data_IF_749793993020
#
_entry.id   IF_749793993020
#
_cell.length_a   1.000
_cell.length_b   1.000
_cell.length_c   1.000
_cell.angle_alpha   90.00
_cell.angle_beta   90.00
_cell.angle_gamma   90.00
#
_symmetry.space_group_name_H-M   'P 1'
#
loop_
_entity.id
_entity.type
_entity.pdbx_description
1 polymer ?
#
# COMPACT_ATOMS: atom_id res chain seq x y z
N UNK A 1 -22.43 -16.18 -5.66
CA UNK A 1 -21.63 -15.23 -6.11
C UNK A 1 -22.79 -14.09 -6.37
N UNK A 2 -22.68 -12.77 -5.53
CA UNK A 2 -23.64 -11.67 -5.51
C UNK A 2 -23.58 -11.13 -6.47
N UNK A 3 -24.28 -10.79 -8.07
CA UNK A 3 -23.98 -9.98 -8.77
C UNK A 3 -24.80 -8.60 -8.46
N UNK A 4 -23.69 -7.86 -8.66
CA UNK A 4 -23.92 -6.32 -8.64
C UNK A 4 -24.74 -5.87 -9.41
N UNK A 5 -26.29 -5.71 -9.27
CA UNK A 5 -27.43 -4.86 -10.22
C UNK A 5 -26.89 -3.46 -10.46
N UNK A 6 -27.09 -3.13 -11.80
CA UNK A 6 -27.09 -1.76 -12.47
C UNK A 6 -27.05 -0.67 -11.48
N UNK A 7 -28.09 -0.79 -10.16
CA UNK A 7 -28.44 0.38 -9.40
C UNK A 7 -28.44 0.52 -7.74
N UNK A 8 -27.68 -0.29 -7.36
CA UNK A 8 -27.14 -0.13 -5.40
C UNK A 8 -26.01 0.16 -5.52
N UNK A 9 -25.91 1.40 -5.22
CA UNK A 9 -24.47 2.54 -4.98
C UNK A 9 -24.15 1.76 -3.42
N UNK A 10 -25.03 1.22 -2.75
CA UNK A 10 -25.16 0.71 -1.14
C UNK A 10 -23.51 -0.37 -1.18
N UNK A 11 -23.71 -1.46 -2.55
CA UNK A 11 -22.48 -2.54 -2.20
C UNK A 11 -21.27 -2.07 -3.26
N UNK A 12 -21.17 -1.17 -4.26
CA UNK A 12 -20.30 -0.83 -4.93
C UNK A 12 -19.25 0.21 -4.99
N UNK A 13 -19.39 1.06 -3.79
CA UNK A 13 -19.13 2.45 -3.51
C UNK A 13 -17.72 2.41 -3.11
N UNK A 14 -16.96 1.44 -2.34
CA UNK A 14 -15.88 0.43 -2.15
C UNK A 14 -14.99 0.42 -3.30
N UNK A 15 -15.92 -0.48 -4.25
CA UNK A 15 -14.97 -0.64 -5.44
C UNK A 15 -14.60 0.59 -6.37
N UNK A 16 -16.13 1.23 -6.74
CA UNK A 16 -16.01 2.28 -7.02
C UNK A 16 -14.44 3.17 -6.84
N UNK A 17 -14.83 3.51 -5.19
CA UNK A 17 -13.28 4.01 -4.77
C UNK A 17 -11.79 3.80 -5.11
N UNK A 18 -11.78 2.34 -4.92
CA UNK A 18 -10.55 1.38 -5.57
C UNK A 18 -10.40 1.92 -7.34
N UNK A 19 -11.64 1.95 -8.12
CA UNK A 19 -10.87 2.02 -9.26
C UNK A 19 -10.63 3.05 -9.74
N UNK A 20 -11.51 4.32 -8.75
CA UNK A 20 -11.09 5.61 -9.47
C UNK A 20 -9.47 5.91 -8.96
N UNK A 21 -9.20 5.58 -7.72
CA UNK A 21 -7.45 6.08 -7.35
C UNK A 21 -6.62 5.03 -8.41
N UNK A 22 -7.20 3.80 -8.62
CA UNK A 22 -6.39 3.17 -10.13
C UNK A 22 -6.63 3.91 -11.03
N UNK A 23 -7.20 4.49 -11.41
CA UNK A 23 -7.21 5.18 -12.47
C UNK A 23 -6.52 6.29 -12.74
N UNK A 24 -6.78 7.30 -11.67
CA UNK A 24 -5.38 8.25 -11.29
C UNK A 24 -4.28 7.70 -11.10
N UNK A 25 -3.70 6.61 -10.51
CA UNK A 25 -2.31 6.38 -10.21
C UNK A 25 -1.73 6.17 -11.69
N UNK A 26 -2.71 5.24 -12.54
CA UNK A 26 -2.24 4.51 -13.81
C UNK A 26 -2.23 5.64 -14.85
N UNK A 27 -2.86 6.92 -14.58
CA UNK A 27 -2.85 8.12 -15.31
C UNK A 27 -1.99 8.88 -15.32
N UNK A 28 -0.64 8.46 -13.96
CA UNK A 28 0.07 9.49 -13.58
C UNK A 28 1.54 8.60 -14.16
N UNK A 29 1.45 7.42 -13.93
CA UNK A 29 2.35 6.56 -13.64
C UNK A 29 2.54 5.72 -14.87
N UNK A 30 1.69 5.08 -15.62
CA UNK A 30 1.69 4.33 -16.63
C UNK A 30 2.50 4.67 -17.52
N UNK A 31 3.69 4.17 -18.50
CA UNK A 31 4.81 4.71 -19.27
C UNK A 31 3.64 4.81 -20.70
N UNK A 32 4.06 5.61 -21.77
CA UNK A 32 3.36 6.11 -22.98
C UNK A 32 2.84 4.41 -23.61
N UNK A 33 3.88 3.78 -23.70
CA UNK A 33 3.51 2.37 -24.35
C UNK A 33 2.28 1.39 -23.19
N UNK A 34 2.13 2.16 -22.50
CA UNK A 34 0.97 1.43 -21.76
C UNK A 34 1.48 -0.13 -21.31
N UNK A 35 2.31 -0.63 -21.28
CA UNK A 35 2.68 -2.43 -20.99
C UNK A 35 3.11 -2.44 -19.64
N UNK A 36 3.34 -1.33 -18.63
CA UNK A 36 3.56 -1.15 -17.67
C UNK A 36 2.32 -1.65 -16.36
N UNK A 37 0.98 -1.30 -16.54
CA UNK A 37 0.07 -0.64 -15.65
C UNK A 37 -0.39 -1.91 -15.00
N UNK A 38 -0.01 -3.15 -15.34
CA UNK A 38 -0.27 -4.50 -14.78
C UNK A 38 0.58 -4.42 -13.10
N UNK A 39 1.95 -3.89 -13.72
CA UNK A 39 2.91 -4.45 -12.36
C UNK A 39 2.45 -2.94 -11.39
N UNK A 40 1.65 -1.49 -11.58
CA UNK A 40 1.21 -0.77 -11.47
C UNK A 40 0.01 -1.34 -10.17
N UNK A 41 -0.45 -1.64 -10.47
CA UNK A 41 -1.89 -2.12 -9.81
C UNK A 41 -1.26 -2.62 -8.33
N UNK A 42 -0.55 -3.70 -8.62
CA UNK A 42 0.03 -4.19 -7.21
C UNK A 42 0.44 -3.15 -6.58
N UNK A 43 1.10 -2.01 -6.90
CA UNK A 43 1.51 -0.40 -5.72
C UNK A 43 0.54 0.40 -5.78
N UNK A 44 -0.46 0.66 -6.28
CA UNK A 44 -1.88 0.84 -6.59
C UNK A 44 -2.95 0.58 -5.20
N UNK A 45 -2.58 -0.73 -5.25
CA UNK A 45 -3.80 -1.36 -4.14
C UNK A 45 -2.47 -1.36 -2.95
N UNK A 46 -1.61 -1.77 -2.83
CA UNK A 46 -1.06 -0.95 -1.47
C UNK A 46 -0.89 -0.03 -0.94
N UNK A 47 -0.97 1.18 -2.03
CA UNK A 47 -0.80 2.69 -1.64
C UNK A 47 -2.56 2.90 -1.25
N UNK A 48 -3.69 2.44 -1.95
CA UNK A 48 -5.11 2.43 -1.28
C UNK A 48 -4.88 1.48 0.51
N UNK A 49 -4.46 0.47 0.88
CA UNK A 49 -4.63 -0.33 1.47
C UNK A 49 -4.00 0.16 3.29
N UNK A 50 -3.09 1.42 2.88
CA UNK A 50 -2.06 1.94 3.45
C UNK A 50 -2.72 3.43 3.81
N UNK A 51 -3.53 3.54 3.38
CA UNK A 51 -4.21 5.05 3.41
C UNK A 51 -5.41 5.06 4.31
N UNK A 52 -5.46 5.70 5.54
CA UNK A 52 -6.54 5.84 6.52
C UNK A 52 -7.63 6.55 5.80
N UNK A 53 -9.06 6.08 6.79
CA UNK A 53 -9.89 6.42 6.01
C UNK A 53 -10.36 7.88 6.73
N UNK A 54 -11.08 8.89 6.71
CA UNK A 54 -10.87 9.99 7.44
C UNK A 54 -12.54 9.94 8.21
N UNK A 55 -13.05 8.98 7.59
CA UNK A 55 -14.61 8.87 8.40
C UNK A 55 -14.01 8.02 9.81
N UNK A 56 -13.67 6.37 9.66
CA UNK A 56 -12.98 5.61 10.03
C UNK A 56 -11.87 6.24 10.98
N UNK A 57 -10.87 6.71 10.79
CA UNK A 57 -9.95 6.91 11.25
C UNK A 57 -8.48 5.59 10.99
N UNK A 58 -9.02 4.32 10.18
CA UNK A 58 -8.57 3.36 9.97
C UNK A 58 -8.35 2.92 8.75
N UNK A 59 -6.75 2.53 8.36
CA UNK A 59 -7.04 1.74 7.02
C UNK A 59 -7.14 0.77 7.00
N UNK A 60 -7.37 -0.16 5.41
CA UNK A 60 -8.42 -1.27 5.30
C UNK A 60 -7.16 -2.24 5.78
N UNK A 61 -5.59 -2.18 5.63
CA UNK A 61 -4.50 -2.82 6.60
C UNK A 61 -4.81 -2.93 7.97
N UNK A 62 -5.10 -2.43 8.78
CA UNK A 62 -5.28 -1.48 9.80
C UNK A 62 -6.80 -2.45 10.42
N UNK A 63 -7.62 -2.60 9.33
CA UNK A 63 -9.06 -3.51 10.04
C UNK A 63 -8.82 -4.66 9.53
N UNK A 64 -8.33 -5.11 8.38
CA UNK A 64 -7.91 -6.72 8.63
C UNK A 64 -6.94 -7.14 9.69
N UNK A 65 -5.57 -6.90 9.62
CA UNK A 65 -4.41 -7.10 10.29
C UNK A 65 -4.54 -6.41 11.74
N UNK A 66 -5.00 -5.46 11.78
CA UNK A 66 -4.95 -4.57 13.42
C UNK A 66 -3.21 -3.89 13.11
N UNK A 67 -2.97 -3.86 12.23
CA UNK A 67 -1.31 -2.86 12.13
C UNK A 67 -1.15 -2.46 10.63
N UNK A 68 -0.77 -1.17 9.97
CA UNK A 68 -0.36 -0.97 9.18
C UNK A 68 1.64 -1.81 8.84
N UNK A 69 1.62 -1.98 7.35
CA UNK A 69 3.08 -2.86 7.45
C UNK A 69 3.75 -1.53 7.24
N UNK A 70 5.49 -2.39 7.36
CA UNK A 70 6.67 -1.36 7.47
C UNK A 70 6.72 -1.19 5.77
N UNK A 71 6.64 0.71 5.58
CA UNK A 71 6.70 1.06 3.94
C UNK A 71 8.48 1.34 4.03
N UNK A 72 8.60 1.29 3.21
CA UNK A 72 10.12 1.97 2.62
C UNK A 72 10.45 3.10 3.21
N UNK A 73 9.41 3.87 3.27
CA UNK A 73 9.52 5.01 4.21
C UNK A 73 10.02 5.13 5.47
N UNK A 74 8.65 4.08 6.26
CA UNK A 74 9.35 3.81 7.43
C UNK A 74 10.23 3.30 7.68
N UNK A 75 10.94 2.54 6.76
CA UNK A 75 12.60 1.62 7.05
C UNK A 75 13.20 2.51 6.92
N UNK A 76 13.40 4.14 5.89
CA UNK A 76 14.39 4.86 5.68
C UNK A 76 14.04 5.92 6.74
N UNK A 77 13.09 5.87 7.30
CA UNK A 77 12.95 7.06 8.61
C UNK A 77 13.57 7.03 9.67
N UNK A 78 14.29 5.45 10.19
CA UNK A 78 14.87 5.36 11.28
C UNK A 78 13.93 4.69 12.23
N UNK A 79 13.90 3.15 12.03
CA UNK A 79 13.22 2.41 13.04
C UNK A 79 12.72 3.25 14.21
N UNK A 80 11.29 3.85 14.40
CA UNK A 80 10.66 4.63 15.56
C UNK A 80 9.83 3.05 16.62
N UNK A 81 10.33 1.93 16.49
CA UNK A 81 9.82 0.67 17.29
C UNK A 81 9.85 0.59 18.71
N UNK A 82 9.50 0.09 19.34
CA UNK A 82 9.82 0.02 20.99
C UNK A 82 10.79 -1.15 21.08
N UNK A 83 11.23 -1.70 19.93
CA UNK A 83 11.73 -3.60 20.69
C UNK A 83 13.08 -3.11 20.07
N UNK A 84 14.01 -3.38 21.06
CA UNK A 84 15.73 -3.25 20.55
C UNK A 84 16.40 -4.46 20.08
N UNK A 85 15.49 -5.59 19.95
CA UNK A 85 15.58 -6.32 19.17
C UNK A 85 15.62 -6.32 17.42
N UNK A 86 14.60 -5.45 17.20
CA UNK A 86 14.28 -5.39 15.97
C UNK A 86 14.93 -4.56 15.34
N UNK A 87 15.51 -3.49 16.15
CA UNK A 87 16.24 -2.43 15.73
C UNK A 87 17.89 -2.86 15.63
N UNK A 88 18.16 -3.77 16.44
CA UNK A 88 19.65 -4.35 15.95
C UNK A 88 19.30 -5.40 14.69
N UNK A 89 17.98 -5.98 14.23
CA UNK A 89 17.95 -7.00 13.17
C UNK A 89 18.37 -6.00 11.79
N UNK A 90 17.21 -4.60 11.80
CA UNK A 90 16.71 -4.03 10.93
C UNK A 90 18.82 -3.25 10.80
N UNK A 91 19.37 -2.69 11.41
CA UNK A 91 20.63 -2.55 12.10
C UNK A 91 21.23 -3.31 10.70
N UNK A 92 21.74 -4.42 11.29
CA UNK A 92 22.38 -5.82 10.74
C UNK A 92 22.02 -5.56 9.39
N UNK A 93 20.93 -6.05 8.48
CA UNK A 93 20.32 -5.95 7.20
C UNK A 93 20.89 -4.98 6.51
N UNK A 94 20.55 -3.51 6.88
CA UNK A 94 21.36 -2.21 6.17
C UNK A 94 22.67 -2.51 5.94
N UNK A 95 23.35 -2.66 7.02
CA UNK A 95 24.58 -2.96 6.92
C UNK A 95 25.57 -4.09 5.59
N UNK A 96 24.63 -5.41 5.87
CA UNK A 96 24.38 -6.06 4.47
C UNK A 96 24.21 -6.14 2.61
N UNK A 97 23.29 -5.06 3.24
CA UNK A 97 22.83 -4.73 2.40
C UNK A 97 23.25 -3.58 1.45
N UNK A 98 24.14 -3.09 2.47
CA UNK A 98 25.39 -1.71 1.67
C UNK A 98 26.66 -2.32 1.34
N UNK A 99 27.26 -4.02 2.42
CA UNK A 99 27.97 -4.46 1.61
C UNK A 99 27.95 -5.10 0.41
N UNK A 100 26.85 -5.80 0.16
CA UNK A 100 26.20 -6.12 -1.22
C UNK A 100 26.23 -5.02 -2.50
N UNK A 101 26.50 -3.90 -2.10
CA UNK A 101 26.31 -2.73 -3.49
C UNK A 101 27.92 -2.33 -3.74
N UNK A 102 29.01 -3.03 -2.70
CA UNK A 102 30.59 -2.74 -3.41
C UNK A 102 30.55 -3.79 -4.42
#
# INVERSE_FOLDING_TARGET
>A
MNMSTSLHPQTDGQTERVNALLEIYLRHYVSTTQVDWAKLIDVAQFSYNLQRSESTGQSPFEVAIGRQPNTPSTIASGYRGSSPPAYKFAKNMQEEADLARV
#
